data_IF_832677556392
#
_entry.id   IF_832677556392
#
_cell.length_a   1.000
_cell.length_b   1.000
_cell.length_c   1.000
_cell.angle_alpha   90.00
_cell.angle_beta   90.00
_cell.angle_gamma   90.00
#
_symmetry.space_group_name_H-M   'P 1'
#
loop_
_entity.id
_entity.type
_entity.pdbx_description
1 polymer ?
#
# COMPACT_ATOMS: atom_id res chain seq x y z
N UNK A 1 -27.45 -4.27 -16.42
CA UNK A 1 -25.55 -4.31 -17.25
C UNK A 1 -25.15 -3.54 -15.84
N UNK A 2 -24.53 -4.08 -15.60
CA UNK A 2 -24.53 -3.65 -13.93
C UNK A 2 -22.63 -3.28 -14.06
N UNK A 3 -22.54 -1.63 -14.08
CA UNK A 3 -21.38 -0.92 -14.35
C UNK A 3 -20.06 -1.43 -13.67
N UNK A 4 -20.30 -2.57 -12.52
CA UNK A 4 -18.99 -2.82 -11.96
C UNK A 4 -18.52 -4.05 -12.50
N UNK A 5 -18.65 -4.62 -13.34
CA UNK A 5 -18.71 -5.77 -13.89
C UNK A 5 -17.49 -4.72 -15.45
N UNK A 6 -17.75 -3.86 -16.03
CA UNK A 6 -17.25 -3.01 -16.71
C UNK A 6 -15.93 -2.21 -16.11
N UNK A 7 -15.90 -2.08 -15.18
CA UNK A 7 -14.82 -1.30 -14.32
C UNK A 7 -13.49 -2.36 -14.59
N UNK A 8 -14.00 -3.81 -13.71
CA UNK A 8 -12.55 -4.86 -13.30
C UNK A 8 -11.86 -4.87 -14.82
N UNK A 9 -12.74 -4.75 -15.96
CA UNK A 9 -11.55 -4.97 -17.13
C UNK A 9 -11.16 -3.80 -17.49
N UNK A 10 -10.84 -2.87 -17.27
CA UNK A 10 -10.23 -1.72 -17.34
C UNK A 10 -8.80 -1.55 -16.63
N UNK A 11 -8.02 -1.38 -17.42
CA UNK A 11 -6.93 -0.83 -16.81
C UNK A 11 -6.99 0.19 -15.81
N UNK A 12 -7.93 0.89 -15.27
CA UNK A 12 -7.69 1.73 -14.23
C UNK A 12 -8.12 0.43 -12.96
N UNK A 13 -9.46 -0.50 -13.01
CA UNK A 13 -9.73 -1.86 -12.49
C UNK A 13 -8.32 -2.62 -11.91
N UNK A 14 -7.58 -3.31 -13.01
CA UNK A 14 -6.37 -3.36 -12.66
C UNK A 14 -5.57 -2.67 -11.26
N UNK A 15 -5.18 -1.72 -11.84
CA UNK A 15 -4.79 -0.80 -10.60
C UNK A 15 -5.20 -0.67 -9.48
N UNK A 16 -6.60 -0.53 -9.26
CA UNK A 16 -7.24 -0.85 -7.94
C UNK A 16 -6.75 -2.32 -7.45
N UNK A 17 -6.97 -3.21 -7.83
CA UNK A 17 -6.64 -4.51 -7.06
C UNK A 17 -5.52 -4.53 -6.53
N UNK A 18 -4.61 -4.10 -7.72
CA UNK A 18 -2.96 -4.18 -7.05
C UNK A 18 -2.72 -3.45 -6.12
N UNK A 19 -3.29 -2.23 -6.37
CA UNK A 19 -3.13 -1.09 -4.98
C UNK A 19 -4.00 -2.02 -3.94
N UNK A 20 -5.04 -2.20 -3.46
CA UNK A 20 -5.65 -3.22 -2.44
C UNK A 20 -5.11 -4.12 -1.88
N UNK A 21 -4.30 -4.84 -2.78
CA UNK A 21 -3.40 -6.10 -2.26
C UNK A 21 -1.95 -5.43 -1.68
N UNK A 22 -1.58 -4.98 -2.34
CA UNK A 22 -0.59 -3.97 -1.56
C UNK A 22 -0.75 -3.49 -0.43
N UNK A 23 -1.68 -2.71 -0.54
CA UNK A 23 -2.20 -2.04 1.15
C UNK A 23 -2.42 -3.70 2.26
N UNK A 24 -3.29 -4.22 1.42
CA UNK A 24 -3.51 -5.60 2.71
C UNK A 24 -2.02 -6.18 3.14
N UNK A 25 -1.07 -6.65 1.96
CA UNK A 25 0.10 -6.78 2.50
C UNK A 25 0.94 -5.94 3.63
N UNK A 26 1.16 -4.08 3.68
CA UNK A 26 1.34 -3.48 4.58
C UNK A 26 0.67 -3.99 5.84
N UNK A 27 -0.56 -3.90 5.83
CA UNK A 27 -1.35 -3.98 6.78
C UNK A 27 -0.86 -5.34 7.68
N UNK A 28 -1.09 -6.40 7.21
CA UNK A 28 -0.22 -7.94 7.16
C UNK A 28 0.70 -8.19 7.75
N UNK A 29 1.94 -6.90 7.76
CA UNK A 29 3.51 -6.96 7.55
C UNK A 29 3.22 -5.93 9.06
N UNK A 30 2.46 -4.87 9.20
CA UNK A 30 2.59 -4.57 10.23
C UNK A 30 2.01 -4.85 11.59
N UNK A 31 1.13 -5.62 11.39
CA UNK A 31 0.48 -6.96 12.33
C UNK A 31 1.24 -7.36 13.05
N UNK A 32 1.76 -8.09 11.91
CA UNK A 32 2.98 -9.18 12.55
C UNK A 32 4.40 -8.73 13.54
N UNK A 33 4.40 -7.46 12.63
CA UNK A 33 5.67 -6.36 13.88
C UNK A 33 4.77 -6.41 15.60
N UNK A 34 3.40 -5.95 15.11
CA UNK A 34 3.12 -5.76 16.55
C UNK A 34 3.32 -7.18 17.63
N UNK A 35 3.24 -8.54 16.40
CA UNK A 35 3.11 -9.45 17.41
C UNK A 35 4.41 -9.86 17.94
N UNK A 36 5.30 -9.69 17.36
CA UNK A 36 6.97 -9.58 17.55
C UNK A 36 7.60 -8.86 17.18
N UNK A 37 7.73 -7.68 17.95
CA UNK A 37 8.94 -6.31 17.57
C UNK A 37 10.31 -6.68 17.54
N UNK A 38 10.82 -7.74 17.95
CA UNK A 38 11.98 -8.57 17.76
C UNK A 38 12.52 -8.61 16.17
N UNK A 39 11.55 -8.85 15.64
CA UNK A 39 11.36 -9.08 14.39
C UNK A 39 10.91 -8.15 13.62
N UNK A 40 12.01 -6.57 13.13
CA UNK A 40 12.41 -5.74 12.21
C UNK A 40 12.09 -6.07 10.96
N UNK A 41 12.15 -7.32 10.46
CA UNK A 41 12.17 -6.98 8.78
C UNK A 41 10.64 -7.13 8.57
N UNK A 42 9.83 -7.15 9.64
CA UNK A 42 8.63 -7.00 9.40
C UNK A 42 8.22 -5.73 9.13
N UNK A 43 8.40 -4.46 9.62
CA UNK A 43 8.21 -3.13 9.49
C UNK A 43 9.17 -3.05 8.55
N UNK A 44 9.96 -2.96 8.14
CA UNK A 44 10.63 -2.66 6.77
C UNK A 44 9.86 -3.68 5.31
N UNK A 45 9.47 -4.91 5.46
CA UNK A 45 8.21 -4.99 4.69
C UNK A 45 7.25 -4.23 4.55
N UNK A 46 6.64 -3.96 5.54
CA UNK A 46 5.80 -2.68 5.75
C UNK A 46 5.88 -1.24 4.89
N UNK A 47 6.89 -0.80 5.53
CA UNK A 47 7.82 0.44 4.33
C UNK A 47 7.75 0.05 2.82
N UNK A 48 8.05 -0.97 2.84
CA UNK A 48 8.41 -1.24 1.29
C UNK A 48 6.97 -1.47 0.76
N UNK A 49 5.95 -1.73 1.54
CA UNK A 49 4.79 -1.64 0.68
C UNK A 49 4.14 -0.52 0.28
N UNK A 50 4.47 0.51 1.31
CA UNK A 50 4.12 1.77 1.22
C UNK A 50 4.74 2.17 0.20
N UNK A 51 5.82 1.98 0.32
CA UNK A 51 6.48 2.72 -0.91
C UNK A 51 6.14 2.52 -1.99
N UNK A 52 5.73 0.77 -2.62
CA UNK A 52 4.80 0.61 -3.56
C UNK A 52 3.50 1.60 -4.00
N UNK A 53 2.69 1.73 -3.23
CA UNK A 53 1.73 2.10 -2.85
C UNK A 53 1.55 3.46 -3.38
N UNK A 54 2.62 4.08 -2.79
CA UNK A 54 3.06 5.85 -2.94
C UNK A 54 3.27 5.67 -4.86
N UNK A 55 4.17 4.79 -4.87
CA UNK A 55 4.38 4.96 -6.41
C UNK A 55 3.30 4.78 -7.30
N UNK A 56 2.41 4.11 -7.05
CA UNK A 56 1.24 3.82 -7.73
C UNK A 56 0.48 4.66 -7.77
N UNK A 57 0.06 5.57 -7.00
CA UNK A 57 -0.88 6.44 -6.70
C UNK A 57 0.15 7.63 -7.48
N UNK A 58 0.79 8.04 -7.46
CA UNK A 58 1.55 8.87 -8.20
C UNK A 58 1.87 8.49 -9.72
N UNK A 59 1.94 7.32 -10.26
CA UNK A 59 1.63 7.12 -11.91
C UNK A 59 0.49 7.37 -12.08
N UNK A 60 -0.78 7.01 -11.24
CA UNK A 60 -1.97 7.35 -12.05
C UNK A 60 -3.07 8.47 -11.17
N UNK A 61 -1.81 9.89 -10.72
CA UNK A 61 -2.03 11.13 -10.65
C UNK A 61 -3.33 11.46 -8.95
N UNK A 62 -2.83 10.39 -8.46
CA UNK A 62 -3.88 10.72 -7.02
C UNK A 62 -2.92 11.38 -5.97
N UNK A 63 -2.81 12.33 -6.34
CA UNK A 63 -1.21 13.15 -5.16
C UNK A 63 -1.92 12.98 -3.79
N UNK A 64 -3.06 13.70 -3.46
CA UNK A 64 -3.48 13.35 -2.23
C UNK A 64 -3.20 12.12 -1.43
N UNK A 65 -3.72 10.70 -1.73
CA UNK A 65 -3.44 9.66 -1.29
C UNK A 65 -1.74 9.08 -1.50
N UNK A 66 -1.29 10.01 -2.66
CA UNK A 66 0.41 9.64 -2.82
C UNK A 66 0.72 10.26 -1.38
N UNK A 67 0.77 11.35 -1.04
CA UNK A 67 1.37 12.09 0.14
C UNK A 67 1.21 11.46 1.31
N UNK A 68 0.03 11.24 1.52
CA UNK A 68 -0.50 9.88 2.57
C UNK A 68 -0.04 9.12 3.05
N UNK A 69 0.57 8.11 1.68
CA UNK A 69 1.47 7.25 1.27
C UNK A 69 2.67 7.41 1.87
N UNK A 70 3.20 8.70 1.59
CA UNK A 70 4.50 8.38 1.58
C UNK A 70 4.40 8.93 2.97
N UNK A 71 3.87 9.71 3.59
CA UNK A 71 3.85 10.07 5.67
C UNK A 71 3.91 8.59 6.20
N UNK A 72 2.78 8.11 5.82
CA UNK A 72 2.86 6.55 6.12
C UNK A 72 4.29 6.08 6.30
N UNK A 73 4.93 5.83 4.81
CA UNK A 73 6.11 5.06 4.60
C UNK A 73 6.90 5.55 5.48
N UNK A 74 7.38 7.19 5.76
CA UNK A 74 8.42 7.85 7.14
C UNK A 74 8.29 7.43 8.07
N UNK A 75 7.09 7.54 8.59
CA UNK A 75 6.92 6.76 10.06
C UNK A 75 6.93 5.42 10.03
N UNK A 76 6.82 4.29 9.38
CA UNK A 76 7.25 2.99 8.64
C UNK A 76 8.87 3.18 9.42
N UNK A 77 9.39 3.70 8.64
CA UNK A 77 10.59 3.99 8.64
C UNK A 77 11.26 4.34 10.12
N UNK A 78 10.52 5.24 10.25
CA UNK A 78 11.57 6.15 12.10
C UNK A 78 11.06 5.05 12.99
N UNK A 79 10.39 4.05 12.93
CA UNK A 79 9.91 2.89 13.71
C UNK A 79 10.87 1.99 14.02
N UNK A 80 11.82 1.97 12.79
CA UNK A 80 12.64 0.75 12.69
C UNK A 80 13.99 1.23 13.15
#
# INVERSE_FOLDING_TARGET
MRLDEDLDFTTLGWVKSELDETLRQARLSLEAFVQDQADTSQMRFCATYLHQVHGTLRMVELYGAAMVAEEMEQLAKSLL
#
